data_IF_889086598022
#
_entry.id   IF_889086598022
#
_cell.length_a   1.000
_cell.length_b   1.000
_cell.length_c   1.000
_cell.angle_alpha   90.00
_cell.angle_beta   90.00
_cell.angle_gamma   90.00
#
_symmetry.space_group_name_H-M   'P 1'
#
loop_
_entity.id
_entity.type
_entity.pdbx_description
1 polymer ?
#
# COMPACT_ATOMS: atom_id res chain seq x y z
N UNK A 1 8.11 3.27 -9.65
CA UNK A 1 8.06 2.63 -8.23
C UNK A 1 7.31 1.20 -8.21
N UNK A 2 6.60 0.76 -8.76
CA UNK A 2 6.43 -0.33 -9.04
C UNK A 2 6.88 -1.79 -8.87
N UNK A 3 8.35 -1.21 -10.11
CA UNK A 3 9.03 -2.45 -9.38
C UNK A 3 9.89 -2.55 -8.19
N UNK A 4 9.90 -1.06 -7.50
CA UNK A 4 10.65 -1.70 -6.28
C UNK A 4 9.75 -1.39 -5.08
N UNK A 5 8.46 -1.11 -5.41
CA UNK A 5 7.23 -1.31 -4.24
C UNK A 5 7.52 -3.39 -4.38
N UNK A 6 7.20 -3.92 -5.52
CA UNK A 6 7.42 -5.21 -5.36
C UNK A 6 8.13 -6.29 -5.30
N UNK A 7 9.55 -5.33 -5.27
CA UNK A 7 11.06 -6.08 -4.49
C UNK A 7 10.76 -5.41 -2.94
N UNK A 8 10.21 -4.50 -2.31
CA UNK A 8 10.20 -4.69 -1.27
C UNK A 8 9.40 -5.47 -0.30
N UNK A 9 8.20 -5.67 -1.05
CA UNK A 9 6.77 -6.46 -0.99
C UNK A 9 7.52 -8.01 -0.55
N UNK A 10 8.15 -8.58 -1.13
CA UNK A 10 9.03 -9.55 -1.49
C UNK A 10 10.19 -9.79 -0.38
N UNK A 11 11.09 -8.88 -0.45
CA UNK A 11 12.07 -9.04 1.12
C UNK A 11 11.08 -8.77 2.55
N UNK A 12 10.27 -7.93 2.70
CA UNK A 12 9.34 -8.12 3.91
C UNK A 12 8.50 -9.45 4.14
N UNK A 13 7.44 -10.18 2.67
CA UNK A 13 7.62 -11.77 3.18
C UNK A 13 8.94 -12.40 3.51
N UNK A 14 9.80 -12.51 2.82
CA UNK A 14 10.68 -13.25 3.14
C UNK A 14 11.37 -13.16 4.65
N UNK A 15 11.25 -11.63 5.45
CA UNK A 15 11.51 -11.68 6.58
C UNK A 15 10.63 -12.06 7.40
N UNK A 16 9.37 -12.42 7.45
CA UNK A 16 8.23 -13.03 8.02
C UNK A 16 8.42 -14.07 8.29
N UNK A 17 8.81 -14.97 6.86
CA UNK A 17 8.96 -16.33 6.76
C UNK A 17 10.22 -16.46 7.96
N UNK A 18 11.22 -16.12 8.27
CA UNK A 18 12.30 -16.17 9.02
C UNK A 18 12.18 -15.92 10.45
N UNK A 19 10.98 -14.86 10.58
CA UNK A 19 10.47 -14.68 12.08
C UNK A 19 9.52 -16.11 12.40
N UNK A 20 8.80 -16.33 11.47
CA UNK A 20 7.84 -17.25 11.68
C UNK A 20 8.85 -18.78 12.01
N UNK A 21 9.91 -18.91 11.38
CA UNK A 21 11.18 -20.41 11.20
C UNK A 21 11.75 -19.97 13.23
N UNK A 22 12.02 -18.86 13.42
CA UNK A 22 12.59 -19.03 14.59
C UNK A 22 12.05 -19.65 15.81
N UNK A 23 12.76 -20.49 16.38
CA UNK A 23 12.45 -21.53 17.56
C UNK A 23 12.48 -20.66 18.76
N UNK A 24 11.71 -20.89 19.72
CA UNK A 24 12.11 -19.96 21.36
C UNK A 24 12.43 -20.44 22.39
N UNK A 25 13.80 -20.24 22.98
CA UNK A 25 14.11 -20.96 24.18
C UNK A 25 13.27 -21.22 24.55
N UNK A 26 13.08 -22.86 25.68
CA UNK A 26 12.19 -22.96 26.59
C UNK A 26 12.37 -22.78 27.96
N UNK A 27 13.37 -21.86 28.10
CA UNK A 27 14.16 -21.53 29.53
C UNK A 27 13.88 -20.68 30.31
N UNK A 28 13.02 -19.56 30.10
CA UNK A 28 13.02 -18.14 30.27
C UNK A 28 11.33 -18.04 29.87
N UNK A 29 10.12 -18.07 30.99
CA UNK A 29 9.03 -17.66 30.21
C UNK A 29 8.99 -16.50 30.66
N UNK A 30 9.56 -15.62 30.86
CA UNK A 30 9.59 -13.80 30.67
C UNK A 30 10.04 -13.26 29.20
N UNK A 31 11.61 -13.62 28.54
CA UNK A 31 12.17 -13.67 27.65
C UNK A 31 11.55 -14.42 26.72
N UNK A 32 10.49 -15.74 26.62
CA UNK A 32 9.65 -16.09 25.98
C UNK A 32 8.30 -15.19 25.91
N UNK A 33 7.97 -14.89 26.96
CA UNK A 33 6.82 -13.72 26.83
C UNK A 33 6.72 -12.72 25.33
N UNK A 34 8.28 -12.25 26.01
CA UNK A 34 8.68 -10.53 25.05
C UNK A 34 9.11 -10.81 23.79
N UNK A 35 9.58 -12.17 23.53
CA UNK A 35 10.28 -12.85 21.77
C UNK A 35 8.65 -12.49 21.36
N UNK A 36 7.67 -12.77 21.83
CA UNK A 36 6.38 -13.28 21.43
C UNK A 36 5.65 -11.92 21.02
N UNK A 37 5.87 -10.62 21.55
CA UNK A 37 5.02 -9.82 21.92
C UNK A 37 5.97 -9.52 20.36
N UNK A 38 7.29 -9.54 20.22
CA UNK A 38 8.21 -8.88 19.39
C UNK A 38 7.56 -9.42 18.20
N UNK A 39 7.07 -10.65 18.04
CA UNK A 39 6.98 -11.15 16.90
C UNK A 39 5.62 -10.19 16.61
N UNK A 40 4.98 -10.86 17.31
CA UNK A 40 3.66 -10.39 17.11
C UNK A 40 3.84 -8.97 16.57
N UNK A 41 3.95 -7.93 17.36
CA UNK A 41 4.58 -6.71 16.56
C UNK A 41 5.04 -5.82 15.40
N UNK A 42 6.16 -6.98 15.23
CA UNK A 42 6.75 -7.30 13.82
C UNK A 42 6.20 -7.64 12.69
N UNK A 43 5.26 -8.56 13.10
CA UNK A 43 4.16 -9.28 11.86
C UNK A 43 3.03 -8.59 11.35
N UNK A 44 2.51 -7.35 12.28
CA UNK A 44 1.92 -6.03 12.19
C UNK A 44 2.34 -5.19 11.22
N UNK A 45 3.58 -4.65 12.21
CA UNK A 45 4.11 -4.00 10.88
C UNK A 45 4.62 -4.18 10.24
N UNK A 46 4.75 -5.39 9.43
CA UNK A 46 5.25 -5.78 8.51
C UNK A 46 4.16 -5.43 7.08
N UNK A 47 2.88 -6.15 7.84
CA UNK A 47 1.39 -6.51 7.04
C UNK A 47 1.28 -4.93 6.97
N UNK A 48 1.36 -3.67 7.77
CA UNK A 48 1.06 -1.91 7.28
C UNK A 48 1.87 -1.32 6.00
N UNK A 49 3.26 -1.94 6.23
CA UNK A 49 3.92 -1.89 5.25
C UNK A 49 3.62 -2.19 3.58
N UNK A 50 3.57 -3.84 3.81
CA UNK A 50 2.65 -4.51 2.79
C UNK A 50 1.80 -3.84 2.21
N UNK A 51 0.65 -3.64 3.03
CA UNK A 51 -0.61 -2.73 2.79
C UNK A 51 -0.41 -1.65 1.91
N UNK A 52 0.37 -1.09 2.40
CA UNK A 52 0.91 0.74 1.98
C UNK A 52 1.96 0.09 0.58
N UNK A 53 2.95 -0.58 0.55
CA UNK A 53 3.45 -0.55 -0.91
C UNK A 53 2.44 -1.07 -1.33
N UNK A 54 1.54 -2.22 -1.81
CA UNK A 54 0.37 -2.99 -2.83
C UNK A 54 -0.34 -1.39 -3.09
N UNK A 55 -0.74 -0.22 -1.87
CA UNK A 55 -1.39 0.59 -2.45
C UNK A 55 -0.14 1.46 -3.84
N UNK A 56 0.59 1.42 -3.45
CA UNK A 56 1.48 2.24 -4.01
C UNK A 56 1.83 1.57 -5.74
N UNK A 57 1.66 0.63 -5.36
CA UNK A 57 1.82 -0.94 -6.58
C UNK A 57 0.62 -0.87 -7.78
N UNK A 58 -0.08 -0.80 -7.23
CA UNK A 58 -1.48 -0.76 -7.55
C UNK A 58 -1.76 -0.42 -9.24
N UNK A 59 -1.94 -1.23 -10.32
CA UNK A 59 -1.87 -0.75 -11.64
C UNK A 59 -3.11 0.40 -11.38
N UNK A 60 -2.90 1.71 -11.64
CA UNK A 60 -4.08 2.58 -12.45
C UNK A 60 -4.44 1.72 -13.73
N UNK A 61 -5.85 1.18 -13.17
CA UNK A 61 -6.29 0.82 -14.62
C UNK A 61 -6.46 1.77 -16.13
N UNK A 62 -5.55 1.06 -17.18
CA UNK A 62 -5.65 1.80 -18.48
C UNK A 62 -7.06 2.08 -18.99
N UNK A 63 -7.38 2.84 -18.81
CA UNK A 63 -8.48 3.12 -19.38
C UNK A 63 -8.67 2.32 -20.76
N UNK A 64 -9.91 1.97 -20.81
CA UNK A 64 -9.86 0.62 -20.98
C UNK A 64 -9.40 0.86 -22.83
N UNK A 65 -8.52 1.25 -23.11
CA UNK A 65 -7.95 1.48 -25.14
C UNK A 65 -9.43 0.00 -25.96
N UNK A 66 -10.21 0.10 -25.95
CA UNK A 66 -11.27 -1.27 -26.05
C UNK A 66 -12.59 0.09 -27.62
N UNK A 67 -11.58 0.43 -28.67
CA UNK A 67 -12.61 0.54 -29.79
C UNK A 67 -12.84 -0.60 -29.94
N UNK A 68 -12.55 -1.77 -29.69
CA UNK A 68 -13.00 -3.20 -30.07
C UNK A 68 -14.13 -3.72 -28.94
N UNK A 69 -14.36 -2.91 -27.80
CA UNK A 69 -15.49 -3.34 -26.89
C UNK A 69 -16.87 -2.64 -27.79
N UNK A 70 -16.40 -1.43 -27.74
CA UNK A 70 -17.91 -1.10 -28.65
C UNK A 70 -18.36 -1.84 -30.07
N UNK A 71 -17.39 -1.84 -30.89
CA UNK A 71 -18.07 -3.60 -31.43
C UNK A 71 -18.69 -4.75 -30.99
N UNK A 72 -17.82 -5.02 -30.11
CA UNK A 72 -18.64 -6.47 -29.49
C UNK A 72 -20.34 -6.08 -28.37
N UNK A 73 -20.38 -5.08 -28.35
CA UNK A 73 -21.86 -4.28 -27.29
C UNK A 73 -22.52 -4.48 -28.50
N UNK A 74 -22.59 -3.86 -29.84
CA UNK A 74 -23.16 -3.73 -30.62
C UNK A 74 -24.26 -5.41 -31.32
N UNK A 75 -23.27 -6.47 -30.96
CA UNK A 75 -23.52 -7.72 -31.75
C UNK A 75 -24.21 -8.44 -30.44
N UNK A 76 -23.89 -8.07 -29.24
CA UNK A 76 -24.60 -8.82 -28.06
C UNK A 76 -25.89 -8.16 -27.15
N UNK A 77 -27.08 -7.59 -27.92
CA UNK A 77 -27.67 -7.37 -27.35
C UNK A 77 -28.63 -8.09 -26.44
N UNK A 78 -28.05 -8.34 -24.85
CA UNK A 78 -29.37 -8.67 -23.91
C UNK A 78 -29.17 -8.77 -22.35
N UNK A 79 -29.28 -7.52 -22.02
CA UNK A 79 -30.06 -6.91 -20.34
C UNK A 79 -29.79 -8.24 -19.34
N UNK A 80 -29.38 -8.12 -18.11
CA UNK A 80 -29.85 -7.40 -17.24
C UNK A 80 -28.65 -7.15 -15.98
N UNK A 81 -28.92 -6.35 -15.43
CA UNK A 81 -27.93 -6.56 -13.99
C UNK A 81 -27.23 -5.20 -13.51
N UNK A 82 -27.36 -4.57 -13.11
CA UNK A 82 -26.31 -3.49 -12.17
C UNK A 82 -25.46 -4.68 -10.93
N UNK A 83 -24.43 -4.40 -11.15
CA UNK A 83 -23.41 -4.65 -10.00
C UNK A 83 -22.85 -3.18 -9.58
N UNK A 84 -23.11 -2.08 -8.97
CA UNK A 84 -22.65 -1.79 -7.63
C UNK A 84 -21.31 -2.39 -7.52
N UNK A 85 -20.56 -2.27 -8.03
CA UNK A 85 -18.92 -2.38 -8.10
C UNK A 85 -18.58 -0.53 -7.24
N UNK A 86 -18.74 -0.46 -5.67
CA UNK A 86 -18.37 0.67 -5.19
C UNK A 86 -17.04 0.63 -5.36
N UNK A 87 -16.14 1.01 -6.28
CA UNK A 87 -14.31 1.16 -6.85
C UNK A 87 -13.98 2.13 -5.84
N UNK A 88 -13.00 1.29 -4.52
CA UNK A 88 -12.50 2.47 -4.30
C UNK A 88 -11.67 3.43 -4.90
N UNK A 89 -11.87 4.41 -5.54
CA UNK A 89 -10.97 5.07 -6.62
C UNK A 89 -10.15 5.51 -5.37
N UNK A 90 -8.89 5.26 -6.27
CA UNK A 90 -7.09 5.43 -5.06
C UNK A 90 -6.98 7.18 -5.71
N UNK A 91 -7.16 7.70 -5.16
CA UNK A 91 -6.66 9.15 -6.10
C UNK A 91 -5.71 9.14 -6.75
N UNK A 92 -5.16 8.42 -6.92
CA UNK A 92 -3.29 8.33 -7.81
C UNK A 92 -4.35 7.91 -9.28
N UNK A 93 -5.39 7.15 -9.26
CA UNK A 93 -6.18 6.67 -10.91
C UNK A 93 -7.00 7.32 -11.07
N UNK A 94 -7.79 8.50 -10.06
CA UNK A 94 -7.97 9.40 -10.87
C UNK A 94 -7.69 10.87 -11.35
N UNK A 95 -6.17 10.98 -11.21
CA UNK A 95 -5.13 11.75 -11.26
C UNK A 95 -4.64 11.17 -12.77
N UNK A 96 -4.04 9.83 -12.77
CA UNK A 96 -4.05 9.21 -14.25
C UNK A 96 -4.65 9.11 -15.05
N UNK A 97 -6.18 9.12 -15.29
CA UNK A 97 -7.18 9.00 -15.85
C UNK A 97 -7.44 10.40 -16.51
N UNK A 98 -7.48 11.74 -15.89
CA UNK A 98 -7.48 13.06 -16.10
C UNK A 98 -6.23 13.52 -16.39
N UNK A 99 -5.07 12.96 -16.67
CA UNK A 99 -4.29 13.51 -17.48
C UNK A 99 -4.25 12.31 -19.19
N UNK A 100 -4.98 11.16 -19.34
CA UNK A 100 -5.13 10.45 -20.32
C UNK A 100 -6.30 10.95 -21.11
N UNK A 101 -6.74 11.73 -20.56
CA UNK A 101 -8.31 12.38 -21.37
C UNK A 101 -7.67 13.79 -21.74
N UNK A 102 -6.51 14.73 -22.52
CA UNK A 102 -6.30 15.42 -22.38
C UNK A 102 -6.01 15.64 -23.92
N UNK A 103 -7.51 16.49 -23.84
CA UNK A 103 -8.53 17.51 -24.76
C UNK A 103 -9.21 18.65 -24.75
N UNK A 104 -9.17 18.85 -23.54
CA UNK A 104 -10.26 19.79 -22.71
C UNK A 104 -9.64 20.71 -21.70
N UNK A 105 -9.75 22.07 -22.33
CA UNK A 105 -9.03 23.20 -21.15
C UNK A 105 -10.31 23.04 -19.81
N UNK A 106 -11.10 22.47 -19.54
CA UNK A 106 -11.85 22.42 -18.44
C UNK A 106 -10.67 20.64 -17.92
N UNK A 107 -10.56 20.18 -18.56
CA UNK A 107 -9.85 18.53 -18.12
C UNK A 107 -8.97 19.06 -17.46
N UNK A 108 -8.40 20.35 -17.95
CA UNK A 108 -6.55 20.60 -17.39
C UNK A 108 -6.61 21.20 -15.74
N UNK A 109 -7.85 21.91 -15.88
CA UNK A 109 -7.86 22.64 -14.16
C UNK A 109 -8.63 21.50 -13.40
N UNK A 110 -8.74 20.67 -13.82
CA UNK A 110 -9.60 19.14 -12.71
C UNK A 110 -8.45 18.59 -12.55
N UNK A 111 -7.41 17.95 -13.68
CA UNK A 111 -6.18 17.35 -13.92
C UNK A 111 -4.92 17.94 -12.29
N UNK A 112 -5.23 19.69 -12.70
CA UNK A 112 -4.01 20.58 -11.55
C UNK A 112 -5.00 20.75 -10.35
N UNK A 113 -5.60 20.75 -10.47
CA UNK A 113 -6.50 20.42 -8.80
C UNK A 113 -6.73 19.15 -7.86
N UNK A 114 -6.67 18.01 -8.64
CA UNK A 114 -6.57 16.50 -8.25
C UNK A 114 -4.74 16.58 -8.15
N UNK A 115 -3.25 17.24 -8.75
CA UNK A 115 -2.64 17.09 -8.43
C UNK A 115 -2.37 17.78 -7.64
N UNK A 116 -2.82 19.07 -6.92
CA UNK A 116 -2.50 19.72 -6.07
C UNK A 116 -3.09 19.04 -4.19
N UNK A 117 -4.21 18.54 -4.39
CA UNK A 117 -4.68 17.40 -3.44
C UNK A 117 -3.81 16.12 -3.32
N UNK A 118 -3.21 15.84 -4.37
CA UNK A 118 -2.36 14.58 -4.28
C UNK A 118 -0.97 15.21 -3.37
N UNK A 119 -0.43 16.11 -3.84
CA UNK A 119 0.71 16.94 -3.43
C UNK A 119 0.29 16.42 -2.10
N UNK A 120 -0.28 17.26 -1.13
CA UNK A 120 -0.83 17.34 0.17
C UNK A 120 -1.25 16.10 0.57
N UNK A 121 -1.87 15.08 -0.16
CA UNK A 121 -1.90 13.68 0.75
C UNK A 121 -0.49 13.05 0.66
N UNK A 122 0.96 13.44 -0.15
CA UNK A 122 2.05 13.08 -0.08
C UNK A 122 2.84 13.40 0.72
N UNK A 123 2.53 14.88 1.33
CA UNK A 123 2.97 15.49 2.27
C UNK A 123 2.91 15.13 3.68
N UNK A 124 1.50 14.76 3.84
CA UNK A 124 0.95 14.34 4.98
C UNK A 124 1.58 12.58 5.22
N UNK A 125 1.38 12.26 4.37
CA UNK A 125 1.79 10.81 4.75
C UNK A 125 3.67 10.60 4.90
N UNK A 126 4.26 11.26 4.21
CA UNK A 126 5.55 11.13 4.43
C UNK A 126 6.05 11.58 6.15
N UNK A 127 5.32 12.88 6.09
CA UNK A 127 5.26 13.26 7.44
C UNK A 127 4.97 12.10 8.79
N UNK A 128 3.91 11.52 8.55
CA UNK A 128 3.34 10.26 8.95
C UNK A 128 4.38 9.04 9.11
N UNK A 129 5.04 8.56 7.96
CA UNK A 129 5.67 7.62 8.07
C UNK A 129 7.47 7.64 8.54
N UNK A 130 7.51 9.49 8.67
CA UNK A 130 8.70 10.09 9.45
C UNK A 130 8.53 9.62 11.24
N UNK A 131 7.47 9.89 11.49
CA UNK A 131 7.27 9.49 13.25
C UNK A 131 7.05 7.63 13.55
N UNK A 132 6.86 7.17 12.05
CA UNK A 132 6.53 5.68 12.42
C UNK A 132 8.13 5.34 12.58
N UNK A 133 8.81 5.67 12.14
CA UNK A 133 10.07 5.02 11.81
C UNK A 133 10.87 5.93 12.93
N UNK A 134 10.73 6.87 13.50
CA UNK A 134 11.02 7.13 14.79
C UNK A 134 10.89 6.40 16.04
N UNK A 135 9.08 5.92 16.05
CA UNK A 135 9.39 5.34 17.18
C UNK A 135 9.19 3.90 17.17
N UNK A 136 9.57 2.97 15.83
CA UNK A 136 10.15 1.83 15.78
C UNK A 136 11.71 2.08 16.38
N UNK A 137 12.22 2.99 16.26
CA UNK A 137 14.08 3.28 16.64
C UNK A 137 13.72 3.70 17.65
N UNK A 138 13.03 4.26 18.95
CA UNK A 138 12.92 4.11 19.77
C UNK A 138 12.53 3.05 20.53
N UNK A 139 11.53 2.15 20.07
CA UNK A 139 11.18 0.60 20.50
C UNK A 139 12.34 -0.38 20.62
N UNK A 140 13.06 0.26 19.53
CA UNK A 140 14.33 -0.96 19.43
C UNK A 140 15.33 -0.91 20.33
N UNK A 141 15.83 0.65 20.44
CA UNK A 141 16.55 1.15 21.62
C UNK A 141 16.02 0.86 23.11
N UNK A 142 14.95 1.15 23.58
CA UNK A 142 14.14 0.62 24.78
C UNK A 142 14.77 -1.13 25.17
N UNK A 143 14.51 -1.95 23.62
CA UNK A 143 14.09 -3.26 23.69
C UNK A 143 16.12 -3.51 24.21
N UNK A 144 16.83 -2.97 23.57
CA UNK A 144 17.72 -3.64 23.85
C UNK A 144 18.80 -2.95 25.18
N UNK A 145 18.21 -1.67 25.09
CA UNK A 145 18.54 -1.09 26.70
C UNK A 145 18.04 -2.11 27.99
N UNK A 146 16.81 -2.63 28.06
CA UNK A 146 16.31 -3.42 28.84
C UNK A 146 16.94 -5.09 28.55
N UNK A 147 17.79 -5.48 27.50
CA UNK A 147 18.82 -6.41 27.47
C UNK A 147 20.16 -6.32 27.90
N UNK A 148 20.40 -5.37 28.06
CA UNK A 148 21.66 -5.15 28.08
C UNK A 148 22.17 -4.50 29.68
N UNK A 149 20.93 -4.10 30.59
CA UNK A 149 21.10 -4.04 32.01
C UNK A 149 21.41 -5.36 32.06
#
# INVERSE_FOLDING_TARGET
MRKEANKLIAELKQMDNKLGALQLPDQDQHLSALIRVLREVNVKNSSVFQSFLLFLATPVSKPTQSRWSMVSKLMHKRTPACEETQEIVNELQSVDYALNEMSNVDNIQIARKKLQDLEISIEELENCLERVFRHLIKTRASILNIFSQ
#
